data_IF_566232600264
#
_entry.id   IF_566232600264
#
_cell.length_a   1.000
_cell.length_b   1.000
_cell.length_c   1.000
_cell.angle_alpha   90.00
_cell.angle_beta   90.00
_cell.angle_gamma   90.00
#
_symmetry.space_group_name_H-M   'P 1'
#
loop_
_entity.id
_entity.type
_entity.pdbx_description
1 polymer ?
#
# COMPACT_ATOMS: atom_id res chain seq x y z
N UNK A 1 5.79 -14.22 2.76
CA UNK A 1 5.27 -14.27 1.59
C UNK A 1 5.54 -13.11 0.57
N UNK A 2 6.94 -13.26 0.71
CA UNK A 2 7.86 -12.14 -0.52
C UNK A 2 7.87 -11.84 -1.67
N UNK A 3 7.79 -11.42 -2.72
CA UNK A 3 7.52 -11.21 -3.94
C UNK A 3 8.39 -12.53 -4.51
N UNK A 4 8.24 -13.16 -5.17
CA UNK A 4 9.29 -14.13 -5.83
C UNK A 4 9.70 -13.44 -7.53
N UNK A 5 11.13 -12.89 -7.02
CA UNK A 5 11.55 -11.84 -7.96
C UNK A 5 11.95 -10.70 -7.47
N UNK A 6 11.55 -10.10 -6.31
CA UNK A 6 11.18 -9.42 -6.30
C UNK A 6 12.67 -7.92 -6.43
N UNK A 7 13.93 -8.09 -5.92
CA UNK A 7 15.04 -7.89 -6.26
C UNK A 7 15.32 -7.73 -8.06
N UNK A 8 14.58 -8.41 -8.67
CA UNK A 8 15.29 -8.16 -9.79
C UNK A 8 13.90 -7.28 -10.27
N UNK A 9 13.07 -7.51 -9.88
CA UNK A 9 12.02 -6.39 -10.14
C UNK A 9 12.36 -4.75 -9.56
N UNK A 10 12.85 -4.44 -8.66
CA UNK A 10 13.08 -3.19 -8.57
C UNK A 10 14.28 -2.94 -8.96
N UNK A 11 15.55 -3.98 -9.69
CA UNK A 11 16.68 -3.77 -10.14
C UNK A 11 15.87 -3.07 -11.77
N UNK A 12 15.09 -3.69 -12.02
CA UNK A 12 14.45 -2.96 -13.22
C UNK A 12 13.86 -1.80 -13.52
N UNK A 13 12.95 -1.30 -12.82
CA UNK A 13 12.51 -0.20 -12.23
C UNK A 13 13.98 0.81 -12.45
N UNK A 14 14.65 0.46 -11.35
CA UNK A 14 15.83 1.58 -11.06
C UNK A 14 16.76 2.08 -12.40
N UNK A 15 16.82 0.49 -13.44
CA UNK A 15 17.83 0.67 -14.68
C UNK A 15 16.50 1.40 -15.74
N UNK A 16 15.34 1.29 -15.33
CA UNK A 16 14.20 2.34 -16.30
C UNK A 16 14.31 3.62 -15.94
N UNK A 17 14.83 3.71 -14.52
CA UNK A 17 14.50 5.29 -14.38
C UNK A 17 15.34 5.89 -14.40
N UNK A 18 17.02 5.35 -14.52
CA UNK A 18 18.12 6.34 -15.22
C UNK A 18 17.85 6.44 -16.52
N UNK A 19 17.48 5.16 -17.06
CA UNK A 19 17.46 5.35 -18.81
C UNK A 19 16.34 6.47 -19.59
N UNK A 20 15.43 6.72 -18.43
CA UNK A 20 14.14 7.34 -19.75
C UNK A 20 13.55 8.53 -18.30
N UNK A 21 14.30 8.31 -17.10
CA UNK A 21 14.27 9.44 -16.50
C UNK A 21 13.00 10.37 -15.75
N UNK A 22 11.69 8.59 -15.89
CA UNK A 22 10.92 8.73 -14.73
C UNK A 22 10.56 8.50 -13.43
N UNK A 23 10.00 8.88 -12.67
CA UNK A 23 10.28 8.85 -11.16
C UNK A 23 9.14 7.77 -10.57
N UNK A 24 9.41 6.63 -9.72
CA UNK A 24 8.24 5.66 -8.91
C UNK A 24 7.88 6.20 -7.70
N UNK A 25 6.64 6.27 -7.58
CA UNK A 25 5.88 7.08 -5.78
C UNK A 25 5.59 6.06 -5.29
N UNK A 26 5.49 4.82 -5.75
CA UNK A 26 5.81 3.32 -4.83
C UNK A 26 5.18 2.58 -5.22
N UNK A 27 5.24 1.08 -4.45
CA UNK A 27 4.63 0.02 -4.71
C UNK A 27 3.23 -0.47 -3.92
N UNK A 28 2.52 -0.50 -4.73
CA UNK A 28 0.60 -0.63 -3.88
C UNK A 28 0.36 -1.91 -3.99
N UNK A 29 0.09 -2.41 -3.08
CA UNK A 29 -0.31 -4.24 -3.52
C UNK A 29 -1.56 -4.12 -2.34
N UNK A 30 -2.24 -5.39 -2.55
CA UNK A 30 -3.12 -6.38 -1.77
C UNK A 30 -2.90 -7.35 -1.06
N UNK A 31 -3.89 -8.43 -1.11
CA UNK A 31 -3.32 -9.62 -0.15
C UNK A 31 -3.47 -9.66 0.95
N UNK A 32 -2.48 -9.08 1.84
CA UNK A 32 -2.48 -8.99 3.20
C UNK A 32 -3.63 -8.84 4.24
N UNK A 33 -4.45 -8.59 4.02
CA UNK A 33 -5.90 -8.13 4.48
C UNK A 33 -5.33 -6.97 6.17
N UNK A 34 -4.43 -6.72 6.03
CA UNK A 34 -4.65 -5.56 6.90
C UNK A 34 -3.38 -4.35 6.11
N UNK A 35 -3.58 -3.19 6.49
CA UNK A 35 -2.54 -2.01 5.75
C UNK A 35 -1.48 -1.97 6.86
N UNK A 36 -0.46 -1.77 5.96
CA UNK A 36 1.17 -1.84 6.48
C UNK A 36 2.09 -0.31 4.82
N UNK A 37 2.76 0.15 5.52
CA UNK A 37 3.82 1.25 4.84
C UNK A 37 5.13 0.70 5.08
N UNK A 38 6.10 0.18 4.17
CA UNK A 38 7.21 0.22 4.36
C UNK A 38 8.44 0.91 3.21
N UNK A 39 9.11 0.99 3.72
CA UNK A 39 10.08 1.48 2.45
C UNK A 39 11.42 0.09 1.82
N UNK A 40 10.31 -0.51 0.65
CA UNK A 40 11.91 -0.97 0.27
C UNK A 40 12.83 -0.58 -0.89
N UNK A 41 13.93 -1.05 -0.93
CA UNK A 41 14.86 -0.44 -1.91
C UNK A 41 14.25 1.44 -2.44
N UNK A 42 14.41 1.95 -1.10
CA UNK A 42 14.15 3.09 -1.13
C UNK A 42 12.88 3.79 -1.86
N UNK A 43 11.38 2.80 -2.47
CA UNK A 43 10.43 2.84 -2.20
C UNK A 43 9.77 2.92 -1.87
N UNK A 44 8.42 3.64 -1.29
CA UNK A 44 7.28 3.33 -0.34
C UNK A 44 6.43 1.76 -1.28
N UNK A 45 6.86 0.81 -0.13
CA UNK A 45 6.12 0.05 -0.37
C UNK A 45 4.49 -0.48 0.58
N UNK A 46 2.96 0.21 -0.40
CA UNK A 46 1.90 -0.07 0.48
C UNK A 46 1.25 -1.16 0.29
N UNK A 47 0.25 -1.76 1.42
CA UNK A 47 -0.06 -2.63 1.53
C UNK A 47 -1.37 -2.20 1.91
N UNK A 48 -2.49 -2.47 1.43
CA UNK A 48 -4.06 -1.80 1.94
C UNK A 48 -4.61 -3.38 2.22
N UNK A 49 -5.39 -3.43 2.52
CA UNK A 49 -6.50 -4.28 3.52
C UNK A 49 -7.61 -4.57 2.73
N UNK A 50 -7.96 -5.62 2.66
CA UNK A 50 -8.99 -6.37 2.04
C UNK A 50 -10.32 -5.76 2.09
N UNK A 51 -11.29 -5.22 1.00
CA UNK A 51 -12.52 -5.20 1.02
C UNK A 51 -13.03 -5.91 2.08
N UNK A 52 -13.40 -7.10 1.76
CA UNK A 52 -14.27 -8.07 2.73
C UNK A 52 -14.03 -9.22 3.52
N UNK A 53 -12.32 -9.48 3.51
CA UNK A 53 -11.71 -10.22 4.55
C UNK A 53 -11.53 -9.58 5.90
N UNK A 54 -11.22 -9.78 6.83
CA UNK A 54 -11.04 -9.97 8.46
C UNK A 54 -10.05 -10.89 8.84
N UNK A 55 -8.65 -11.06 8.84
CA UNK A 55 -8.34 -12.21 8.98
C UNK A 55 -7.26 -11.81 10.42
N UNK A 56 -7.36 -11.99 11.45
CA UNK A 56 -6.28 -11.68 13.01
C UNK A 56 -5.56 -12.20 13.20
N UNK A 57 -5.56 -13.39 12.50
CA UNK A 57 -4.32 -15.13 11.89
C UNK A 57 -3.03 -14.20 11.58
N UNK A 58 -2.87 -13.61 10.57
CA UNK A 58 -1.79 -13.01 10.44
C UNK A 58 -0.81 -12.07 10.87
N UNK A 59 -0.20 -12.60 11.90
CA UNK A 59 1.08 -11.60 12.78
C UNK A 59 1.66 -11.25 12.24
N UNK A 60 1.78 -10.23 11.82
CA UNK A 60 3.23 -9.77 11.53
C UNK A 60 2.82 -7.80 12.50
N UNK A 61 3.80 -7.33 13.03
CA UNK A 61 3.59 -6.50 14.20
C UNK A 61 3.78 -4.77 13.88
N UNK A 62 3.93 -5.13 12.13
CA UNK A 62 3.56 -3.58 11.02
C UNK A 62 2.68 -3.57 10.73
N UNK A 63 1.66 -4.18 10.69
CA UNK A 63 0.32 -4.62 10.12
C UNK A 63 -1.15 -4.49 10.79
N UNK A 64 -1.64 -3.47 9.99
CA UNK A 64 -2.73 -2.72 11.07
C UNK A 64 -4.10 -3.47 10.39
N UNK A 65 -4.66 -4.45 10.90
CA UNK A 65 -5.99 -5.04 11.10
C UNK A 65 -7.16 -3.99 11.67
N UNK A 66 -7.85 -4.18 10.99
CA UNK A 66 -9.54 -2.75 11.22
C UNK A 66 -10.45 -4.11 11.41
N UNK A 67 -11.09 -3.64 12.78
CA UNK A 67 -12.63 -5.06 12.86
C UNK A 67 -13.80 -4.09 11.97
N UNK A 68 -14.41 -4.89 11.35
CA UNK A 68 -15.81 -4.70 10.65
C UNK A 68 -17.26 -5.17 11.05
N UNK A 69 -17.80 -4.18 10.98
CA UNK A 69 -19.43 -4.52 11.50
C UNK A 69 -20.20 -4.07 10.26
N UNK A 70 -20.34 -5.81 10.01
CA UNK A 70 -22.09 -6.02 8.99
C UNK A 70 -22.73 -4.81 9.05
N UNK A 71 -23.64 -4.12 8.20
CA UNK A 71 -24.33 -3.16 7.90
C UNK A 71 -23.47 -1.91 8.29
N UNK A 72 -22.53 -1.73 8.79
CA UNK A 72 -22.52 -0.45 8.73
C UNK A 72 -20.90 0.04 7.91
N UNK A 73 -21.06 1.40 8.03
CA UNK A 73 -19.96 2.25 7.21
C UNK A 73 -18.18 0.89 6.77
N UNK A 74 -18.14 0.77 8.31
CA UNK A 74 -16.65 -0.43 8.31
C UNK A 74 -17.30 -1.69 7.90
N UNK A 75 -18.10 -1.81 7.35
CA UNK A 75 -18.14 -3.28 6.59
C UNK A 75 -17.14 -3.21 5.19
N UNK A 76 -16.70 -2.72 4.41
CA UNK A 76 -16.12 -1.75 3.62
C UNK A 76 -14.79 -1.40 4.12
N UNK A 77 -13.82 -1.46 3.04
CA UNK A 77 -12.78 -1.20 2.83
C UNK A 77 -11.69 -0.98 1.79
N UNK A 78 -12.02 0.35 1.46
CA UNK A 78 -10.88 0.46 -0.17
C UNK A 78 -10.05 2.06 -0.13
N UNK A 79 -9.31 2.09 -1.06
CA UNK A 79 -8.72 3.43 -0.66
C UNK A 79 -8.52 4.16 -2.36
N UNK A 80 -8.93 5.17 -2.04
CA UNK A 80 -8.75 6.44 -3.79
C UNK A 80 -7.31 6.77 -3.44
N UNK A 81 -6.64 6.93 -4.61
CA UNK A 81 -5.14 6.75 -4.17
C UNK A 81 -4.91 8.32 -5.26
N UNK A 82 -4.69 9.70 -4.63
CA UNK A 82 -4.46 10.37 -5.14
C UNK A 82 -2.96 10.85 -5.15
N UNK A 83 -2.47 11.32 -6.56
CA UNK A 83 -1.14 11.32 -6.75
C UNK A 83 -0.98 13.30 -6.95
N UNK A 84 -0.18 13.50 -6.15
CA UNK A 84 0.05 14.85 -5.85
C UNK A 84 1.52 14.91 -6.66
N UNK A 85 1.91 15.17 -7.54
CA UNK A 85 3.61 14.65 -8.23
C UNK A 85 4.58 15.81 -7.64
N UNK A 86 3.71 17.27 -7.77
CA UNK A 86 4.67 18.72 -7.08
C UNK A 86 4.93 18.68 -5.58
N UNK A 87 3.90 17.60 -5.39
CA UNK A 87 3.75 17.45 -3.74
C UNK A 87 5.27 16.35 -3.39
N UNK A 88 5.27 15.57 -4.07
CA UNK A 88 5.52 14.29 -4.48
C UNK A 88 5.11 13.42 -2.95
N UNK A 89 3.64 13.42 -3.19
CA UNK A 89 2.59 12.39 -2.38
C UNK A 89 2.15 11.84 -3.03
N UNK A 90 1.27 10.67 -2.49
CA UNK A 90 0.21 9.93 -2.55
C UNK A 90 -0.67 9.75 -1.56
N UNK A 91 -1.81 10.41 -1.95
CA UNK A 91 -2.46 10.51 -0.54
C UNK A 91 -3.91 9.13 -0.68
N UNK A 92 -3.91 8.13 0.37
CA UNK A 92 -4.57 7.51 0.07
C UNK A 92 -5.88 7.81 1.07
N UNK A 93 -7.22 8.13 0.19
CA UNK A 93 -8.73 8.75 1.07
C UNK A 93 -9.06 7.25 1.40
N UNK A 94 -9.05 6.57 2.33
CA UNK A 94 -9.89 6.00 3.16
C UNK A 94 -11.27 6.23 2.83
N UNK A 95 -11.96 4.89 2.92
CA UNK A 95 -13.66 4.81 2.86
C UNK A 95 -13.72 2.90 3.39
N UNK A 96 -14.52 3.78 4.18
CA UNK A 96 -15.09 2.60 5.32
C UNK A 96 -14.20 2.12 6.64
N UNK A 97 -13.76 1.03 6.82
CA UNK A 97 -12.72 0.80 8.22
C UNK A 97 -11.48 1.51 7.98
N UNK A 98 -10.90 2.01 9.03
CA UNK A 98 -9.55 2.39 9.26
C UNK A 98 -9.55 4.11 8.71
N UNK A 99 -8.30 4.42 8.18
CA UNK A 99 -7.95 5.86 8.24
C UNK A 99 -7.24 6.49 6.72
N UNK A 100 -7.04 7.89 6.61
CA UNK A 100 -6.37 7.93 5.49
C UNK A 100 -5.15 7.85 5.69
N UNK A 101 -4.28 7.85 4.90
CA UNK A 101 -2.66 8.14 4.69
C UNK A 101 -2.46 8.67 3.74
N UNK A 102 -0.76 9.06 4.05
CA UNK A 102 0.23 9.65 3.16
C UNK A 102 1.34 9.09 2.79
N UNK A 103 1.46 8.77 1.71
CA UNK A 103 3.00 8.05 1.15
C UNK A 103 3.50 9.36 0.80
N UNK A 104 4.84 9.49 1.24
CA UNK A 104 5.80 10.36 0.80
C UNK A 104 6.99 9.50 -0.19
N UNK A 105 7.51 10.25 -1.30
CA UNK A 105 8.45 9.40 -2.65
C UNK A 105 9.20 10.82 -3.19
#
# INVERSE_FOLDING_TARGET
NDIVNGNQIFRALEQCRKQYGFDTAGWFIGHYHGDRIKTLFGLPFVITASQTAYDPQLFDDDVRFWERELGTPSEDLWDALVLKKSERRVYLKRFGAGEDRIVHY
#
